data_IF_091789257395
#
_entry.id   IF_091789257395
#
_cell.length_a   1.000
_cell.length_b   1.000
_cell.length_c   1.000
_cell.angle_alpha   90.00
_cell.angle_beta   90.00
_cell.angle_gamma   90.00
#
_symmetry.space_group_name_H-M   'P 1'
#
loop_
_entity.id
_entity.type
_entity.pdbx_description
1 polymer ?
#
# COMPACT_ATOMS: atom_id res chain seq x y z
N UNK A 1 -10.20 11.42 -3.53
CA UNK A 1 -11.49 11.07 -3.59
C UNK A 1 -11.72 9.99 -4.99
N UNK A 2 -11.96 8.84 -4.33
CA UNK A 2 -12.26 7.72 -4.94
C UNK A 2 -13.51 8.20 -5.97
N UNK A 3 -13.28 7.83 -7.09
CA UNK A 3 -14.74 7.68 -8.34
C UNK A 3 -15.40 6.87 -8.49
N UNK A 4 -16.66 6.75 -8.86
CA UNK A 4 -17.69 6.12 -9.15
C UNK A 4 -16.71 4.57 -9.86
N UNK A 5 -16.11 5.01 -10.81
CA UNK A 5 -15.88 3.79 -11.57
C UNK A 5 -14.81 3.31 -11.08
N UNK A 6 -13.61 3.92 -10.25
CA UNK A 6 -13.30 2.75 -9.00
C UNK A 6 -14.05 1.07 -8.58
N UNK A 7 -15.44 2.01 -7.78
CA UNK A 7 -15.69 0.94 -7.37
C UNK A 7 -16.52 0.08 -8.36
N UNK A 8 -16.86 0.45 -9.71
CA UNK A 8 -17.53 -0.49 -10.61
C UNK A 8 -16.45 -1.19 -11.25
N UNK A 9 -14.75 -0.89 -11.31
CA UNK A 9 -14.09 -1.79 -11.95
C UNK A 9 -13.92 -2.71 -10.72
N UNK A 10 -13.36 -2.31 -9.35
CA UNK A 10 -13.36 -3.42 -8.53
C UNK A 10 -14.26 -4.49 -8.45
N UNK A 11 -15.79 -4.02 -8.44
CA UNK A 11 -16.73 -5.29 -8.58
C UNK A 11 -16.29 -5.98 -9.66
N UNK A 12 -16.08 -5.81 -10.90
CA UNK A 12 -15.57 -6.47 -12.11
C UNK A 12 -14.34 -7.26 -12.17
N UNK A 13 -13.41 -6.83 -11.74
CA UNK A 13 -12.34 -7.38 -10.66
C UNK A 13 -12.72 -8.70 -9.95
N UNK A 14 -13.53 -8.92 -8.70
CA UNK A 14 -13.85 -9.38 -8.24
C UNK A 14 -15.07 -10.63 -9.04
N UNK A 15 -15.88 -10.29 -9.74
CA UNK A 15 -16.36 -11.21 -10.31
C UNK A 15 -15.84 -12.24 -11.32
N UNK A 16 -14.35 -11.63 -11.89
CA UNK A 16 -14.16 -12.14 -12.46
C UNK A 16 -12.65 -13.22 -11.66
N UNK A 17 -12.83 -13.06 -10.37
CA UNK A 17 -11.35 -13.15 -9.52
C UNK A 17 -10.24 -13.02 -9.53
N UNK A 18 -9.98 -11.81 -10.32
CA UNK A 18 -8.46 -11.59 -11.11
C UNK A 18 -7.91 -10.56 -9.43
N UNK A 19 -6.88 -10.76 -8.82
CA UNK A 19 -6.44 -10.11 -7.62
C UNK A 19 -5.64 -8.93 -8.02
N UNK A 20 -6.40 -7.71 -7.45
CA UNK A 20 -6.42 -6.43 -7.40
C UNK A 20 -4.95 -6.17 -6.76
N UNK A 21 -4.28 -5.26 -7.66
CA UNK A 21 -3.00 -4.39 -7.61
C UNK A 21 -3.38 -2.78 -6.81
N UNK A 22 -2.87 -1.98 -5.70
CA UNK A 22 -3.66 -0.75 -5.24
C UNK A 22 -2.24 0.32 -6.15
N UNK A 23 -2.34 0.99 -6.67
CA UNK A 23 -1.57 2.46 -7.27
C UNK A 23 -1.95 3.68 -6.70
N UNK A 24 -1.51 3.50 -5.56
CA UNK A 24 -2.32 5.60 -4.89
C UNK A 24 -1.17 6.23 -5.86
N UNK A 25 -1.35 6.98 -6.54
CA UNK A 25 -1.19 7.95 -7.57
C UNK A 25 -1.21 9.29 -6.73
N UNK A 26 -0.37 10.66 -7.31
CA UNK A 26 -0.38 11.90 -6.88
C UNK A 26 -0.17 12.37 -5.20
N UNK A 27 0.60 11.30 -5.05
CA UNK A 27 1.70 11.52 -3.35
C UNK A 27 2.14 12.60 -3.54
N UNK A 28 2.93 13.54 -4.78
CA UNK A 28 3.78 14.74 -5.07
C UNK A 28 2.82 16.03 -4.14
N UNK A 29 1.13 15.62 -4.88
CA UNK A 29 0.34 17.01 -4.29
C UNK A 29 0.13 17.02 -2.75
N UNK A 30 0.56 15.85 -1.66
CA UNK A 30 0.73 16.46 -0.45
C UNK A 30 1.97 16.92 0.06
N UNK A 31 2.24 17.19 -0.91
CA UNK A 31 3.73 18.20 -0.32
C UNK A 31 3.83 19.77 -1.27
N UNK A 32 3.23 19.08 -2.78
CA UNK A 32 3.21 20.97 -3.54
C UNK A 32 2.35 21.43 -3.36
N UNK A 33 0.66 21.07 -3.14
CA UNK A 33 -0.44 21.89 -3.09
C UNK A 33 -1.24 21.89 -1.33
N UNK A 34 -1.27 20.22 -1.21
CA UNK A 34 -1.73 20.58 0.38
C UNK A 34 -0.76 20.87 1.12
N UNK A 35 0.54 21.22 0.87
CA UNK A 35 1.28 21.45 1.92
C UNK A 35 1.64 20.71 3.29
N UNK A 36 1.22 19.61 3.27
CA UNK A 36 0.89 18.72 4.46
C UNK A 36 2.38 18.07 5.32
N UNK A 37 1.87 18.14 6.36
CA UNK A 37 3.45 17.23 6.80
C UNK A 37 3.79 16.00 6.78
N UNK A 38 4.67 15.11 6.73
CA UNK A 38 4.70 14.05 6.56
C UNK A 38 3.99 13.02 7.69
N UNK A 39 4.05 13.29 9.12
CA UNK A 39 3.22 12.83 9.80
C UNK A 39 1.61 13.27 9.21
N UNK A 40 0.93 13.89 9.09
CA UNK A 40 -0.07 14.29 8.32
C UNK A 40 -0.90 13.25 7.15
N UNK A 41 0.63 13.60 6.57
CA UNK A 41 0.54 12.87 5.18
C UNK A 41 0.75 11.51 5.48
N UNK A 42 1.30 11.02 5.77
CA UNK A 42 1.19 8.91 6.46
C UNK A 42 -0.75 8.99 6.76
N UNK A 43 -0.97 10.35 7.75
CA UNK A 43 -2.03 9.68 8.80
C UNK A 43 -3.21 9.33 7.14
N UNK A 44 -3.02 10.66 6.31
CA UNK A 44 -4.49 10.80 4.83
C UNK A 44 -3.92 9.58 4.05
N UNK A 45 -2.85 8.63 4.03
CA UNK A 45 -2.43 7.64 3.33
C UNK A 45 -2.92 6.57 3.57
N UNK A 46 -2.91 6.58 5.04
CA UNK A 46 -3.96 5.26 6.07
C UNK A 46 -5.18 5.30 5.83
N UNK A 47 -5.78 6.62 6.22
CA UNK A 47 -7.40 6.95 5.62
C UNK A 47 -7.28 6.31 4.25
N UNK A 48 -6.72 6.70 3.36
CA UNK A 48 -7.14 6.61 2.00
C UNK A 48 -7.49 4.69 1.57
N UNK A 49 -6.28 3.98 2.69
CA UNK A 49 -6.31 2.81 2.23
C UNK A 49 -7.68 2.75 3.15
N UNK A 50 -7.95 2.67 3.83
CA UNK A 50 -9.35 2.48 4.83
C UNK A 50 -10.34 2.73 4.22
N UNK A 51 -10.31 3.99 3.48
CA UNK A 51 -11.79 3.75 2.44
C UNK A 51 -11.75 2.88 1.37
N UNK A 52 -10.83 2.50 0.91
CA UNK A 52 -10.68 1.34 0.02
C UNK A 52 -10.97 -0.27 0.15
N UNK A 53 -10.48 -0.14 1.31
CA UNK A 53 -11.15 -1.46 1.99
C UNK A 53 -12.15 -2.20 2.82
N UNK A 54 -12.44 -0.34 2.97
CA UNK A 54 -13.91 -0.76 3.15
C UNK A 54 -15.15 -1.01 2.14
N UNK A 55 -14.38 -0.17 0.96
CA UNK A 55 -15.42 -0.87 -0.33
C UNK A 55 -15.15 -2.08 -0.80
N UNK A 56 -14.21 -2.74 -0.33
CA UNK A 56 -14.03 -4.08 -0.65
C UNK A 56 -14.62 -4.63 0.41
N UNK A 57 -14.73 -4.27 1.33
CA UNK A 57 -15.67 -5.18 2.35
C UNK A 57 -16.74 -4.99 2.37
N UNK A 58 -17.38 -4.34 1.80
CA UNK A 58 -18.95 -3.90 1.59
C UNK A 58 -18.75 -4.76 0.12
N UNK A 59 -18.63 -5.02 -0.95
CA UNK A 59 -18.43 -5.73 -1.91
C UNK A 59 -18.17 -7.29 -1.64
N UNK A 60 -17.41 -7.62 -1.00
CA UNK A 60 -17.12 -9.11 -0.34
C UNK A 60 -18.61 -9.76 0.75
N UNK A 61 -18.95 -8.52 1.44
CA UNK A 61 -20.33 -9.30 2.38
C UNK A 61 -21.15 -8.88 1.21
N UNK A 62 -21.74 -8.55 0.45
CA UNK A 62 -22.53 -8.71 -0.13
C UNK A 62 -22.79 -9.59 -1.13
N UNK A 63 -21.80 -10.82 -1.38
CA UNK A 63 -21.49 -11.35 -2.59
C UNK A 63 -21.58 -12.64 -1.27
N UNK A 64 -21.18 -12.68 -0.08
CA UNK A 64 -21.33 -14.15 0.69
C UNK A 64 -23.05 -13.97 1.52
N UNK A 65 -23.54 -12.99 1.42
CA UNK A 65 -25.19 -12.54 1.58
C UNK A 65 -25.50 -13.54 0.42
N UNK A 66 -25.05 -13.14 -0.83
CA UNK A 66 -26.18 -14.03 -1.48
C UNK A 66 -25.84 -15.02 -1.64
N UNK A 67 -24.82 -15.99 -1.96
CA UNK A 67 -24.52 -17.01 -1.84
C UNK A 67 -25.00 -17.95 -0.17
N UNK A 68 -25.12 -17.03 0.56
CA UNK A 68 -25.53 -17.63 1.55
C UNK A 68 -26.90 -17.93 1.38
N UNK A 69 -28.12 -17.13 0.47
CA UNK A 69 -29.65 -16.89 0.32
C UNK A 69 -29.56 -17.83 -0.71
N UNK A 70 -28.73 -17.77 -1.53
CA UNK A 70 -28.85 -19.06 -2.66
C UNK A 70 -28.60 -20.62 -2.23
N UNK A 71 -28.01 -20.81 -1.10
CA UNK A 71 -27.63 -22.15 0.00
C UNK A 71 -29.04 -22.12 0.45
N UNK A 72 -29.79 -21.34 1.32
CA UNK A 72 -30.81 -21.56 1.66
C UNK A 72 -31.80 -22.11 1.04
N UNK A 73 -31.90 -21.37 -0.32
CA UNK A 73 -33.02 -21.89 -1.40
C UNK A 73 -32.68 -23.14 -1.85
N UNK A 74 -31.56 -23.46 -2.15
CA UNK A 74 -30.98 -25.32 -2.27
C UNK A 74 -31.75 -26.10 -1.16
N UNK A 75 -31.13 -25.44 -0.45
CA UNK A 75 -31.81 -26.49 1.24
C UNK A 75 -32.81 -26.36 1.30
N UNK A 76 -33.59 -26.15 0.78
CA UNK A 76 -35.59 -25.82 0.75
C UNK A 76 -35.74 -26.91 -0.29
N UNK A 77 -34.82 -26.66 -1.41
CA UNK A 77 -35.87 -27.83 -2.78
C UNK A 77 -35.30 -29.66 -1.95
N UNK A 78 -33.72 -29.51 -0.91
CA UNK A 78 -33.79 -30.81 -0.68
C UNK A 78 -34.27 -31.34 0.28
N UNK A 79 -34.91 -30.51 1.28
CA UNK A 79 -35.74 -30.77 2.42
C UNK A 79 -37.53 -31.22 1.92
N UNK A 80 -37.80 -31.42 0.79
CA UNK A 80 -39.10 -32.13 0.49
C UNK A 80 -39.15 -33.28 1.13
N UNK A 81 -38.23 -34.25 1.18
CA UNK A 81 -38.67 -35.72 1.66
C UNK A 81 -37.40 -35.93 2.70
N UNK A 82 -38.12 -35.47 4.18
CA UNK A 82 -38.24 -36.35 5.55
C UNK A 82 -38.44 -35.51 6.80
N UNK A 83 -39.66 -35.98 7.53
CA UNK A 83 -40.09 -35.46 8.63
C UNK A 83 -39.74 -36.19 9.18
N UNK A 84 -39.07 -35.27 10.52
CA UNK A 84 -38.77 -35.94 11.77
C UNK A 84 -38.08 -34.60 12.84
N UNK A 85 -38.76 -34.70 13.99
CA UNK A 85 -38.55 -34.31 15.03
C UNK A 85 -37.37 -32.98 15.37
N UNK A 86 -37.11 -31.89 16.05
CA UNK A 86 -36.80 -31.01 16.19
C UNK A 86 -36.07 -31.74 17.94
N UNK A 87 -34.76 -30.71 17.64
CA UNK A 87 -33.97 -30.60 19.08
C UNK A 87 -33.24 -29.56 18.36
N UNK A 88 -33.15 -28.35 18.91
CA UNK A 88 -32.19 -27.19 19.20
C UNK A 88 -30.71 -27.45 17.78
N UNK A 89 -31.08 -26.72 16.93
CA UNK A 89 -30.77 -25.48 15.94
C UNK A 89 -30.55 -24.32 15.94
N UNK A 90 -30.12 -23.69 16.81
CA UNK A 90 -29.45 -22.12 17.19
C UNK A 90 -28.50 -22.46 15.79
N UNK A 91 -28.88 -22.06 14.62
CA UNK A 91 -27.83 -21.68 13.56
C UNK A 91 -27.00 -20.33 14.18
N UNK A 92 -26.37 -20.97 14.20
CA UNK A 92 -24.49 -20.08 14.47
C UNK A 92 -24.41 -19.73 13.86
N UNK A 93 -25.22 -18.17 13.18
CA UNK A 93 -24.60 -16.99 11.51
C UNK A 93 -23.30 -16.66 11.70
N UNK A 94 -22.38 -16.95 13.28
CA UNK A 94 -20.94 -16.94 13.42
C UNK A 94 -20.39 -17.99 12.44
N UNK A 95 -20.26 -18.78 12.62
CA UNK A 95 -19.44 -20.11 11.92
C UNK A 95 -19.48 -19.81 10.04
N UNK A 96 -20.14 -19.05 9.32
CA UNK A 96 -20.35 -18.82 8.07
C UNK A 96 -18.96 -18.01 8.05
N UNK A 97 -18.71 -16.75 8.63
CA UNK A 97 -17.31 -15.60 8.75
C UNK A 97 -16.04 -16.22 8.74
N UNK A 98 -16.19 -17.48 9.35
CA UNK A 98 -14.62 -18.50 9.73
C UNK A 98 -14.65 -19.55 8.56
N UNK A 99 -14.88 -19.10 7.56
CA UNK A 99 -14.21 -20.32 6.30
C UNK A 99 -12.94 -19.83 5.83
N UNK A 100 -12.07 -20.70 5.77
CA UNK A 100 -10.69 -20.77 5.92
C UNK A 100 -9.79 -19.15 5.55
N UNK A 101 -9.05 -18.88 7.16
CA UNK A 101 -8.18 -18.17 7.66
C UNK A 101 -7.00 -17.67 6.49
N UNK A 102 -6.90 -18.78 4.61
CA UNK A 102 -5.93 -17.72 4.34
C UNK A 102 -5.94 -17.60 2.86
N UNK A 103 -7.30 -17.63 2.33
CA UNK A 103 -7.54 -17.19 1.05
C UNK A 103 -8.10 -15.77 1.02
N UNK A 104 -8.51 -15.03 1.76
CA UNK A 104 -9.44 -14.16 1.80
C UNK A 104 -8.33 -13.06 2.01
N UNK A 105 -7.06 -13.05 2.71
CA UNK A 105 -6.41 -12.35 2.93
C UNK A 105 -5.49 -11.45 1.62
N UNK A 106 -5.75 -12.16 0.67
CA UNK A 106 -5.21 -11.42 -0.77
C UNK A 106 -6.52 -10.22 -0.97
N UNK A 107 -7.29 -10.36 -0.49
CA UNK A 107 -8.78 -9.45 -0.97
C UNK A 107 -8.34 -7.98 -0.10
N UNK A 108 -7.71 -7.81 0.82
CA UNK A 108 -7.13 -6.78 1.36
C UNK A 108 -6.16 -6.04 0.90
N UNK A 109 -6.36 -4.53 0.74
CA UNK A 109 -4.54 -4.07 0.33
C UNK A 109 -4.29 -3.30 1.80
N UNK A 110 -3.11 -4.07 1.64
CA UNK A 110 -2.05 -3.82 3.03
C UNK A 110 -0.66 -3.47 2.11
N UNK A 111 -0.17 -2.55 2.33
CA UNK A 111 1.35 -1.93 2.26
C UNK A 111 2.09 -2.60 2.49
N UNK A 112 2.17 -3.96 3.52
CA UNK A 112 2.45 -4.46 4.43
C UNK A 112 2.49 -6.15 3.42
N UNK A 113 1.32 -6.49 2.95
CA UNK A 113 1.55 -7.68 1.88
C UNK A 113 1.93 -7.02 0.12
N UNK A 114 2.52 -5.80 0.36
CA UNK A 114 3.15 -5.41 -1.16
C UNK A 114 2.37 -4.91 -2.65
N UNK A 115 1.11 -5.60 -1.89
CA UNK A 115 -0.57 -5.06 -2.88
C UNK A 115 -0.87 -3.46 -2.73
N UNK A 116 0.36 -2.61 -2.45
CA UNK A 116 0.35 -1.37 -2.55
C UNK A 116 1.72 -0.40 -2.63
N UNK A 117 1.83 0.12 -3.77
CA UNK A 117 2.29 0.91 -4.07
C UNK A 117 2.15 2.96 -4.32
N UNK A 118 2.73 3.44 -3.59
CA UNK A 118 3.13 4.98 -3.96
C UNK A 118 3.82 5.64 -4.93
N UNK A 119 2.80 6.96 -4.94
CA UNK A 119 3.57 7.22 -6.06
C UNK A 119 3.26 8.92 -6.96
N UNK A 120 4.15 9.42 -7.75
CA UNK A 120 3.68 10.31 -8.43
C UNK A 120 4.04 9.74 -10.18
N UNK A 121 3.01 9.91 -10.73
CA UNK A 121 3.32 9.78 -12.34
C UNK A 121 3.74 10.84 -12.72
N UNK A 122 3.29 12.15 -12.64
CA UNK A 122 4.34 13.25 -13.33
C UNK A 122 5.39 13.39 -12.88
N UNK A 123 5.78 13.12 -11.71
CA UNK A 123 7.27 13.26 -11.23
C UNK A 123 7.91 12.06 -11.85
N UNK A 124 7.52 10.72 -11.89
CA UNK A 124 8.18 9.52 -12.71
C UNK A 124 8.84 8.32 -11.47
N UNK A 125 8.00 8.76 -10.52
CA UNK A 125 8.76 8.17 -9.30
C UNK A 125 7.62 7.17 -8.17
N UNK A 126 7.85 6.00 -8.12
CA UNK A 126 7.21 5.60 -7.36
C UNK A 126 8.12 4.33 -6.08
N UNK A 127 7.44 4.12 -5.25
CA UNK A 127 7.75 2.86 -4.41
C UNK A 127 6.94 2.24 -3.61
N UNK A 128 7.23 1.28 -3.44
CA UNK A 128 6.69 -0.56 -2.61
C UNK A 128 7.14 -0.32 -1.37
N UNK A 129 6.87 -0.88 0.26
CA UNK A 129 7.76 -1.33 0.72
C UNK A 129 9.02 -1.68 0.64
N UNK A 130 8.40 -3.02 0.14
CA UNK A 130 9.70 -4.05 -0.26
C UNK A 130 11.02 -3.25 -0.75
N UNK A 131 10.99 -2.31 -1.65
CA UNK A 131 12.16 -1.36 -2.08
C UNK A 131 12.94 -0.65 -1.22
N UNK A 132 12.18 -0.12 -0.07
CA UNK A 132 12.67 0.67 1.10
C UNK A 132 13.00 -0.69 1.91
N UNK A 133 12.27 -1.85 2.28
CA UNK A 133 12.91 -2.74 3.05
C UNK A 133 14.51 -3.19 2.72
N UNK A 134 14.51 -3.40 1.22
CA UNK A 134 15.88 -3.45 0.95
C UNK A 134 16.89 -2.88 1.36
N UNK A 135 16.93 -1.07 0.86
CA UNK A 135 17.76 -0.46 0.90
C UNK A 135 17.73 -0.26 2.42
N UNK A 136 16.70 -0.03 3.29
CA UNK A 136 17.29 0.09 5.00
C UNK A 136 17.82 -1.71 5.68
N UNK A 137 17.35 -2.82 4.94
CA UNK A 137 18.36 -4.25 5.56
C UNK A 137 20.16 -3.84 5.20
N UNK A 138 20.32 -3.33 4.09
CA UNK A 138 22.01 -3.08 3.79
C UNK A 138 22.18 -2.19 4.65
N UNK A 139 21.28 -1.18 4.87
CA UNK A 139 22.31 0.28 5.81
C UNK A 139 21.84 -0.24 7.30
N UNK A 140 21.29 -0.73 7.58
CA UNK A 140 21.12 -1.01 9.22
C UNK A 140 21.25 -2.38 9.48
N UNK A 141 21.80 -3.52 8.56
CA UNK A 141 22.06 -4.94 9.21
C UNK A 141 20.55 -5.48 9.53
N UNK A 142 19.29 -4.84 9.18
CA UNK A 142 18.15 -5.60 9.66
C UNK A 142 17.55 -6.76 8.96
N UNK A 143 16.94 -8.03 9.07
CA UNK A 143 16.26 -8.94 8.33
C UNK A 143 15.14 -7.79 7.43
N UNK A 144 15.31 -7.82 6.15
CA UNK A 144 13.99 -7.44 5.25
C UNK A 144 12.69 -7.95 5.96
N UNK A 145 12.22 -9.00 6.01
CA UNK A 145 11.14 -9.55 6.56
C UNK A 145 10.80 -8.43 7.72
N UNK A 146 11.74 -8.81 8.40
CA UNK A 146 11.17 -7.82 10.09
C UNK A 146 10.75 -6.54 9.37
N UNK A 147 11.86 -5.38 8.83
CA UNK A 147 11.56 -4.49 7.91
C UNK A 147 10.06 -4.33 7.30
N UNK A 148 9.75 -5.10 6.28
CA UNK A 148 8.32 -5.24 5.80
C UNK A 148 6.97 -4.94 6.60
N UNK A 149 7.36 -5.87 7.86
CA UNK A 149 6.55 -6.13 8.60
C UNK A 149 6.26 -4.87 9.63
N UNK A 150 7.14 -4.14 9.70
CA UNK A 150 7.27 -2.84 10.91
C UNK A 150 7.51 -1.29 9.78
N UNK A 151 7.64 -1.47 8.66
CA UNK A 151 8.23 -0.45 8.22
C UNK A 151 5.78 0.44 8.18
N UNK A 152 5.27 -0.22 7.87
CA UNK A 152 4.18 0.34 8.04
C UNK A 152 2.86 -0.38 9.49
N UNK A 153 2.94 1.15 9.69
CA UNK A 153 1.39 0.88 10.81
C UNK A 153 2.68 1.69 12.24
N UNK A 154 1.76 1.47 13.20
CA UNK A 154 2.18 1.87 14.49
C UNK A 154 3.92 1.94 15.10
N UNK A 155 4.54 1.42 14.51
CA UNK A 155 6.13 1.27 14.92
C UNK A 155 7.15 2.58 14.81
N UNK A 156 8.04 2.39 15.77
CA UNK A 156 9.05 3.46 15.50
C UNK A 156 10.57 2.67 15.62
N UNK A 157 11.36 3.72 15.15
CA UNK A 157 12.83 3.36 15.31
C UNK A 157 13.31 3.61 16.59
N UNK A 158 14.01 3.26 17.29
CA UNK A 158 14.57 4.10 18.41
C UNK A 158 16.29 4.16 18.20
N UNK A 159 17.22 5.42 17.79
CA UNK A 159 17.96 4.78 17.65
C UNK A 159 19.38 4.58 18.62
N UNK A 160 18.61 5.05 19.94
CA UNK A 160 20.00 4.20 21.15
C UNK A 160 19.56 2.79 20.86
N UNK A 161 18.91 2.16 20.58
CA UNK A 161 19.10 0.65 21.00
C UNK A 161 19.63 -0.26 19.88
N UNK A 162 18.83 0.73 18.33
CA UNK A 162 19.16 0.28 17.04
C UNK A 162 17.80 -0.62 16.93
N UNK A 163 16.85 -0.61 17.44
CA UNK A 163 15.75 -2.08 17.55
C UNK A 163 14.24 -1.13 16.82
N UNK A 164 13.64 -1.57 16.63
CA UNK A 164 11.89 -1.12 15.88
C UNK A 164 11.45 -1.61 16.97
N UNK A 165 10.73 -0.39 17.90
CA UNK A 165 9.39 -0.87 18.73
C UNK A 165 7.98 -0.61 18.23
N UNK A 166 7.06 -1.13 18.73
CA UNK A 166 5.68 -0.52 18.72
C UNK A 166 5.32 0.35 20.24
N UNK A 167 3.88 1.49 19.58
CA UNK A 167 3.58 2.54 20.11
C UNK A 167 4.18 3.94 19.81
N UNK A 168 4.52 3.98 18.68
CA UNK A 168 5.19 5.48 18.28
C UNK A 168 4.05 6.64 18.95
N UNK A 169 2.62 6.07 18.25
CA UNK A 169 1.68 7.23 18.82
C UNK A 169 1.40 7.52 20.38
N UNK A 170 1.97 6.55 21.11
CA UNK A 170 1.81 6.25 22.56
C UNK A 170 3.18 7.00 22.71
N UNK A 171 4.13 6.76 22.80
CA UNK A 171 5.13 7.62 23.15
C UNK A 171 5.38 8.76 22.10
N UNK A 172 4.73 9.69 21.45
CA UNK A 172 4.64 10.47 20.50
C UNK A 172 5.30 11.03 19.64
N UNK A 173 6.01 9.71 19.21
CA UNK A 173 7.17 9.48 18.19
C UNK A 173 6.25 9.24 16.98
N UNK A 174 7.38 9.79 16.08
CA UNK A 174 6.74 9.76 14.40
C UNK A 174 6.94 8.42 13.72
N UNK A 175 5.94 7.68 13.18
CA UNK A 175 5.90 6.51 12.73
C UNK A 175 7.31 6.31 12.08
N UNK A 176 7.85 5.08 11.61
CA UNK A 176 8.74 4.15 10.94
C UNK A 176 8.48 4.47 9.38
N UNK A 177 7.62 4.37 8.93
CA UNK A 177 7.40 4.93 7.82
C UNK A 177 7.09 6.23 7.71
N UNK A 178 7.14 7.33 8.29
CA UNK A 178 7.69 8.55 8.34
C UNK A 178 8.80 9.20 8.71
N UNK A 179 9.37 8.63 9.36
CA UNK A 179 10.74 8.75 9.70
C UNK A 179 11.92 8.44 8.61
N UNK A 180 11.63 7.27 7.77
CA UNK A 180 12.52 6.14 6.91
C UNK A 180 11.71 6.83 5.46
N UNK A 181 10.81 7.19 5.21
CA UNK A 181 10.46 7.24 3.84
C UNK A 181 10.01 8.67 3.61
N UNK A 182 8.74 9.08 4.18
CA UNK A 182 8.14 10.56 4.35
C UNK A 182 9.36 11.90 4.38
N UNK A 183 10.01 11.49 5.85
CA UNK A 183 11.09 12.60 5.70
C UNK A 183 11.75 12.69 4.86
N UNK A 184 12.35 11.58 4.08
CA UNK A 184 13.56 11.52 2.49
C UNK A 184 12.67 12.41 1.66
N UNK A 185 11.35 11.85 1.21
CA UNK A 185 11.12 12.25 0.02
C UNK A 185 10.28 13.60 0.15
N UNK A 186 9.94 14.59 1.30
CA UNK A 186 9.81 15.77 1.99
C UNK A 186 10.89 16.50 1.82
N UNK A 187 12.19 15.99 2.42
CA UNK A 187 13.32 16.89 2.17
C UNK A 187 13.76 17.47 0.99
N UNK A 188 13.91 15.88 0.04
CA UNK A 188 13.82 16.32 -1.70
C UNK A 188 12.94 17.50 -2.49
N UNK A 189 11.33 17.12 -1.79
CA UNK A 189 10.78 18.65 -2.63
C UNK A 189 11.14 19.71 -1.83
N UNK A 190 11.04 20.01 -0.51
CA UNK A 190 11.12 21.09 0.45
C UNK A 190 12.52 21.65 -0.34
N UNK A 191 13.72 21.28 -0.42
CA UNK A 191 15.45 21.73 -0.90
C UNK A 191 14.85 21.94 -2.16
N UNK A 192 13.94 21.29 -3.12
CA UNK A 192 13.82 21.68 -4.51
C UNK A 192 13.17 23.00 -4.54
N UNK A 193 12.03 22.82 -3.98
CA UNK A 193 11.24 23.91 -3.61
C UNK A 193 11.79 25.77 -3.66
N UNK A 194 12.00 25.17 -2.19
CA UNK A 194 13.46 26.42 -1.62
C UNK A 194 13.19 27.77 -2.41
N UNK A 195 13.05 28.72 -2.07
CA UNK A 195 13.27 29.96 -3.04
C UNK A 195 14.85 30.26 -3.61
N UNK A 196 15.96 29.68 -2.71
CA UNK A 196 17.04 29.84 -2.56
C UNK A 196 17.56 28.94 -2.88
N UNK A 197 16.98 27.90 -3.60
CA UNK A 197 17.83 26.87 -4.62
C UNK A 197 19.05 26.39 -4.11
N UNK A 198 19.55 25.75 -2.98
CA UNK A 198 20.93 25.35 -2.99
C UNK A 198 21.84 24.46 -3.22
N UNK A 199 21.76 24.31 -4.44
CA UNK A 199 22.76 23.16 -5.24
C UNK A 199 23.83 22.41 -4.82
N UNK A 200 24.56 23.03 -3.56
CA UNK A 200 25.17 22.39 -2.73
C UNK A 200 24.62 21.11 -1.39
N UNK A 201 23.17 21.47 -1.54
CA UNK A 201 22.53 20.77 -0.61
C UNK A 201 21.87 19.93 -1.21
N UNK A 202 21.59 19.67 -2.72
CA UNK A 202 20.94 18.58 -3.71
C UNK A 202 22.01 17.92 -3.88
N UNK A 203 23.23 18.60 -4.09
CA UNK A 203 25.11 17.59 -3.95
C UNK A 203 24.37 16.16 -3.14
N UNK A 204 24.62 17.02 -1.94
CA UNK A 204 24.59 15.69 -0.65
C UNK A 204 23.53 15.51 -0.56
N UNK A 205 22.33 15.57 -1.17
CA UNK A 205 21.10 14.87 -0.84
C UNK A 205 21.42 13.55 -1.70
N UNK A 206 21.32 14.18 -3.43
CA UNK A 206 21.76 12.96 -4.33
C UNK A 206 22.84 11.99 -3.72
N UNK A 207 23.94 12.33 -3.18
CA UNK A 207 25.17 11.60 -2.65
C UNK A 207 24.71 10.46 -1.58
N UNK A 208 24.38 10.78 -0.58
CA UNK A 208 22.85 10.38 0.84
C UNK A 208 22.08 9.18 0.07
N UNK A 209 21.48 9.96 -1.08
CA UNK A 209 20.53 8.65 -1.82
C UNK A 209 21.29 7.37 -3.05
N UNK A 210 22.52 7.80 -3.19
CA UNK A 210 23.66 7.40 -4.19
C UNK A 210 22.72 7.30 -5.54
N UNK A 211 22.80 8.56 -5.71
CA UNK A 211 21.81 9.12 -6.87
C UNK A 211 23.01 9.74 -7.91
N UNK A 212 22.96 9.32 -8.93
CA UNK A 212 23.88 10.15 -10.03
C UNK A 212 23.35 11.07 -10.94
N UNK A 213 22.86 12.58 -10.78
CA UNK A 213 22.34 13.11 -11.36
C UNK A 213 23.16 14.14 -12.55
N UNK A 214 23.03 14.08 -13.02
CA UNK A 214 23.70 15.27 -14.31
C UNK A 214 23.96 16.73 -13.71
N UNK A 215 25.02 17.17 -13.88
CA UNK A 215 25.02 18.82 -13.12
C UNK A 215 24.09 19.94 -13.90
N UNK A 216 24.03 19.49 -15.05
CA UNK A 216 22.61 20.22 -16.17
C UNK A 216 21.63 20.38 -15.52
N UNK A 217 20.73 19.00 -15.49
CA UNK A 217 19.86 18.70 -14.68
C UNK A 217 19.90 19.74 -13.15
N UNK A 218 20.63 19.65 -12.18
CA UNK A 218 20.42 20.38 -11.18
C UNK A 218 20.48 21.53 -11.25
N UNK A 219 20.91 22.49 -12.32
CA UNK A 219 21.19 23.73 -12.89
C UNK A 219 19.77 24.34 -13.56
N UNK A 220 19.06 23.61 -13.89
CA UNK A 220 17.87 23.79 -14.72
C UNK A 220 16.97 24.59 -13.68
N UNK A 221 16.43 26.03 -14.72
CA UNK A 221 15.50 26.74 -14.17
C UNK A 221 14.30 26.26 -13.36
N UNK A 222 13.86 24.80 -14.37
CA UNK A 222 12.76 24.30 -13.84
C UNK A 222 12.72 23.39 -12.83
N UNK A 223 12.33 23.80 -11.51
CA UNK A 223 11.83 22.57 -10.39
C UNK A 223 11.56 21.51 -11.28
N UNK A 224 10.39 21.45 -11.72
CA UNK A 224 9.80 19.60 -11.91
C UNK A 224 10.90 19.18 -12.67
N UNK A 225 11.70 19.90 -13.71
CA UNK A 225 12.57 18.83 -14.28
C UNK A 225 14.16 18.27 -13.38
N UNK A 226 14.09 19.09 -12.17
CA UNK A 226 15.00 19.27 -11.21
C UNK A 226 14.21 17.31 -10.00
N UNK A 227 13.10 18.00 -9.70
CA UNK A 227 12.29 16.53 -9.30
C UNK A 227 12.79 15.42 -9.97
N UNK A 228 11.93 15.35 -10.70
CA UNK A 228 12.22 14.08 -12.04
C UNK A 228 13.20 13.50 -12.21
N UNK A 229 14.35 14.60 -12.64
CA UNK A 229 15.60 13.58 -12.57
C UNK A 229 16.60 13.04 -11.32
N UNK A 230 15.75 13.38 -10.00
CA UNK A 230 16.52 13.35 -9.15
C UNK A 230 15.37 11.94 -8.65
N UNK A 231 14.28 11.93 -8.81
CA UNK A 231 13.40 11.20 -7.99
C UNK A 231 12.94 10.26 -9.07
N UNK A 232 12.77 9.97 -10.34
CA UNK A 232 13.04 9.33 -11.46
C UNK A 232 13.84 7.96 -10.92
N UNK A 233 15.58 8.44 -11.27
CA UNK A 233 16.68 7.33 -10.37
C UNK A 233 16.66 6.62 -9.32
N UNK A 234 16.22 7.72 -8.62
CA UNK A 234 16.37 7.10 -6.86
C UNK A 234 15.06 6.19 -6.87
N UNK A 235 13.96 5.93 -7.47
CA UNK A 235 12.94 5.48 -7.18
C UNK A 235 11.56 5.53 -8.46
N UNK A 236 12.51 4.50 -9.46
CA UNK A 236 12.11 4.50 -10.88
C UNK A 236 10.58 3.89 -10.66
N UNK A 237 9.66 4.44 -11.51
CA UNK A 237 8.08 3.90 -11.21
C UNK A 237 8.05 2.85 -11.61
N UNK A 238 8.62 2.36 -12.67
CA UNK A 238 8.24 1.07 -13.82
C UNK A 238 8.96 -0.29 -13.34
N UNK A 239 9.97 0.15 -12.21
CA UNK A 239 10.82 -0.80 -11.30
C UNK A 239 9.34 -1.20 -10.27
N UNK A 240 8.88 -0.02 -8.95
CA UNK A 240 7.92 -0.75 -8.29
C UNK A 240 6.80 -1.34 -8.82
N UNK A 241 6.16 -1.20 -9.87
CA UNK A 241 5.06 -1.31 -10.65
C UNK A 241 4.88 -3.01 -10.61
N UNK A 242 6.51 -3.04 -11.74
CA UNK A 242 6.31 -4.36 -12.57
C UNK A 242 6.96 -5.26 -11.13
N UNK A 243 7.73 -5.16 -10.47
CA UNK A 243 8.09 -5.79 -9.10
C UNK A 243 6.63 -6.03 -8.28
N UNK A 244 5.68 -5.40 -7.94
CA UNK A 244 4.43 -5.49 -7.41
C UNK A 244 3.32 -6.38 -8.04
N UNK A 245 3.29 -6.29 -9.66
CA UNK A 245 2.32 -7.05 -10.70
C UNK A 245 3.39 -8.61 -10.78
N UNK A 246 4.64 -8.74 -10.75
CA UNK A 246 5.24 -9.70 -10.65
C UNK A 246 5.36 -10.92 -9.53
N UNK A 247 5.64 -10.33 -8.25
CA UNK A 247 5.08 -10.97 -7.00
C UNK A 247 3.91 -11.14 -6.86
N UNK A 248 2.93 -10.34 -6.98
CA UNK A 248 1.24 -10.30 -6.28
C UNK A 248 0.53 -11.06 -7.35
N UNK A 249 1.24 -10.80 -8.38
CA UNK A 249 -0.14 -11.66 -9.68
C UNK A 249 0.81 -13.33 -9.78
N UNK A 250 -0.48 -14.22 -9.57
CA UNK A 250 -0.62 -15.49 -9.50
C UNK A 250 0.28 -15.97 -10.36
N UNK A 251 1.18 -16.45 -11.12
CA UNK A 251 2.00 -17.53 -12.38
C UNK A 251 0.80 -17.57 -13.07
N UNK A 252 0.86 -17.61 -14.76
CA UNK A 252 -0.24 -18.03 -15.22
C UNK A 252 -0.98 -19.66 -15.18
N UNK A 253 -0.08 -20.63 -14.88
CA UNK A 253 -0.49 -21.87 -15.00
C UNK A 253 -1.40 -22.27 -13.68
N UNK A 254 -1.37 -21.03 -12.40
CA UNK A 254 -2.07 -20.83 -10.79
C UNK A 254 -3.20 -20.22 -11.23
N UNK A 255 -3.45 -19.10 -12.42
CA UNK A 255 -4.47 -18.62 -12.49
C UNK A 255 -6.18 -19.15 -13.29
N UNK A 256 -4.91 -20.06 -14.20
CA UNK A 256 -5.61 -20.95 -15.51
C UNK A 256 -6.35 -22.01 -14.73
N UNK A 257 -6.06 -22.51 -13.27
CA UNK A 257 -6.63 -23.45 -12.76
C UNK A 257 -7.73 -23.10 -11.92
N UNK A 258 -8.17 -21.93 -11.71
CA UNK A 258 -9.41 -20.85 -11.17
C UNK A 258 -10.18 -20.28 -11.96
N UNK A 259 -10.25 -20.86 -13.33
CA UNK A 259 -11.63 -20.89 -13.91
C UNK A 259 -12.19 -21.98 -14.35
#
# INVERSE_FOLDING_TARGET
MFTFTTHAVLRQAWLENIRPVLLVNKVDRLVTELKLTPAESHTHLQQLLEQVNAVMAQLISGDIMKKAALRDDNEKEVKSDQIGNGEDNVFNWDSGLHSDENDDAHLYFSPIMGNVVFGSAIDGWAFGIDDFAALYADKLGLNKQVLRKTLWGDFYFNSKTKKVMKGAQKAGKKSLFVQMIMDNIWKVYNTILEQSRDVSQLEKLASALNVKVAAKDLKSSDNRVTVKAIMSQWLPISRATLSMVADYTPSLSTSQKRE
#
